data_IF_143435669743
#
_entry.id   IF_143435669743
#
_cell.length_a   1.000
_cell.length_b   1.000
_cell.length_c   1.000
_cell.angle_alpha   90.00
_cell.angle_beta   90.00
_cell.angle_gamma   90.00
#
_symmetry.space_group_name_H-M   'P 1'
#
loop_
_entity.id
_entity.type
_entity.pdbx_description
1 polymer ?
#
# COMPACT_ATOMS: atom_id res chain seq x y z
N UNK A 1 15.44 -3.39 -18.06
CA UNK A 1 13.92 -3.18 -18.41
C UNK A 1 13.60 -3.33 -19.78
N UNK A 2 13.03 -4.77 -19.43
CA UNK A 2 12.19 -5.07 -21.35
C UNK A 2 11.26 -4.09 -21.76
N UNK A 3 11.52 -4.15 -22.89
CA UNK A 3 11.62 -2.87 -23.96
C UNK A 3 9.68 -2.62 -23.69
N UNK A 4 9.12 -3.49 -23.70
CA UNK A 4 7.38 -3.94 -23.54
C UNK A 4 7.28 -2.91 -22.40
N UNK A 5 8.15 -3.23 -21.16
CA UNK A 5 7.47 -2.73 -19.98
C UNK A 5 7.75 -1.03 -19.70
N UNK A 6 8.42 -0.28 -20.74
CA UNK A 6 8.68 0.76 -21.30
C UNK A 6 7.04 2.05 -21.37
N UNK A 7 6.13 0.95 -21.65
CA UNK A 7 4.82 2.15 -21.23
C UNK A 7 4.03 0.49 -20.78
N UNK A 8 3.20 0.58 -19.83
CA UNK A 8 2.71 -0.31 -19.40
C UNK A 8 0.57 0.42 -19.57
N UNK A 9 0.21 -0.78 -20.06
CA UNK A 9 -1.53 0.59 -20.40
C UNK A 9 -2.78 -0.30 -19.31
N UNK A 10 -3.25 0.30 -18.63
CA UNK A 10 -4.11 0.21 -18.11
C UNK A 10 -5.60 0.19 -18.52
N UNK A 11 -6.62 -0.25 -18.50
CA UNK A 11 -8.19 -0.29 -19.07
C UNK A 11 -8.76 1.00 -18.16
N UNK A 12 -9.39 1.76 -18.59
CA UNK A 12 -10.38 2.46 -17.42
C UNK A 12 -11.05 1.86 -16.18
N UNK A 13 -11.39 0.89 -16.40
CA UNK A 13 -11.74 0.13 -15.24
C UNK A 13 -11.02 -0.76 -14.22
N UNK A 14 -9.88 -0.88 -14.61
CA UNK A 14 -8.68 -1.36 -13.64
C UNK A 14 -8.53 -0.07 -13.11
N UNK A 15 -8.25 0.94 -13.70
CA UNK A 15 -7.45 2.56 -13.18
C UNK A 15 -8.36 2.90 -12.35
N UNK A 16 -9.63 2.60 -13.05
CA UNK A 16 -10.97 2.99 -11.57
C UNK A 16 -11.26 1.96 -10.30
N UNK A 17 -11.07 0.73 -9.99
CA UNK A 17 -11.04 -0.07 -9.39
C UNK A 17 -9.61 0.15 -8.42
N UNK A 18 -7.98 0.66 -9.07
CA UNK A 18 -7.17 1.04 -8.44
C UNK A 18 -7.22 2.40 -7.76
N UNK A 19 -7.75 3.27 -8.37
CA UNK A 19 -8.00 4.41 -7.17
C UNK A 19 -9.39 4.48 -6.58
N UNK A 20 -9.96 3.86 -6.66
CA UNK A 20 -10.84 3.47 -5.37
C UNK A 20 -10.49 2.99 -4.04
N UNK A 21 -9.58 1.77 -4.33
CA UNK A 21 -8.78 1.28 -3.60
C UNK A 21 -8.12 2.00 -2.65
N UNK A 22 -7.47 2.94 -3.46
CA UNK A 22 -6.47 4.12 -3.33
C UNK A 22 -6.91 5.13 -2.35
N UNK A 23 -7.57 5.68 -2.64
CA UNK A 23 -9.05 6.61 -2.09
C UNK A 23 -9.30 5.95 -0.96
N UNK A 24 -9.87 4.95 -0.55
CA UNK A 24 -10.49 4.11 0.13
C UNK A 24 -9.48 4.00 1.44
N UNK A 25 -8.05 3.69 1.26
CA UNK A 25 -7.29 3.58 2.33
C UNK A 25 -6.65 5.26 2.53
N UNK A 26 -6.49 5.99 1.81
CA UNK A 26 -6.58 7.44 1.95
C UNK A 26 -6.80 8.30 2.81
N UNK A 27 -8.47 8.67 2.63
CA UNK A 27 -9.30 8.90 3.30
C UNK A 27 -9.62 8.41 4.60
N UNK A 28 -9.52 7.12 4.54
CA UNK A 28 -9.95 6.52 5.62
C UNK A 28 -8.97 7.04 7.12
N UNK A 29 -7.58 6.55 6.51
CA UNK A 29 -6.44 6.61 7.24
C UNK A 29 -6.19 7.89 7.94
N UNK A 30 -6.23 9.30 6.53
CA UNK A 30 -6.96 10.46 6.86
C UNK A 30 -7.74 11.26 8.21
N UNK A 31 -8.96 10.71 7.68
CA UNK A 31 -10.14 10.94 9.20
C UNK A 31 -9.70 10.18 10.45
N UNK A 32 -9.03 9.03 10.24
CA UNK A 32 -8.68 8.37 11.82
C UNK A 32 -7.82 9.09 12.11
N UNK A 33 -6.59 9.81 11.62
CA UNK A 33 -6.16 11.06 12.10
C UNK A 33 -6.51 11.78 12.57
N UNK A 34 -7.41 12.46 11.56
CA UNK A 34 -8.52 13.47 11.66
C UNK A 34 -9.13 13.98 13.21
N UNK A 35 -9.59 12.70 13.48
CA UNK A 35 -10.24 12.52 14.76
C UNK A 35 -9.66 12.30 16.10
N UNK A 36 -8.50 11.61 15.96
CA UNK A 36 -7.74 11.24 17.32
C UNK A 36 -6.96 12.72 17.58
N UNK A 37 -6.17 13.54 16.74
CA UNK A 37 -5.27 14.71 16.57
C UNK A 37 -5.33 15.74 16.16
N UNK A 38 -6.95 15.91 16.17
CA UNK A 38 -7.41 17.43 16.15
C UNK A 38 -8.62 17.88 16.50
N UNK A 39 -9.23 16.68 17.58
CA UNK A 39 -10.30 17.40 18.34
C UNK A 39 -10.71 17.02 19.76
N UNK A 40 -9.36 17.41 20.28
CA UNK A 40 -9.19 17.26 21.85
C UNK A 40 -7.64 18.34 21.81
N UNK A 41 -8.02 18.95 23.27
CA UNK A 41 -7.26 19.74 24.15
C UNK A 41 -6.12 18.77 24.50
N UNK A 42 -4.74 19.33 24.63
CA UNK A 42 -3.74 18.41 25.46
C UNK A 42 -3.44 17.77 26.56
N UNK A 43 -4.37 17.92 27.25
CA UNK A 43 -4.46 16.85 28.70
C UNK A 43 -4.96 15.74 28.71
N UNK A 44 -5.06 14.99 27.24
CA UNK A 44 -5.10 13.64 27.06
C UNK A 44 -4.45 12.67 25.85
N UNK A 45 -3.45 13.68 25.58
CA UNK A 45 -2.34 13.32 24.28
C UNK A 45 -1.69 11.72 24.30
N UNK A 46 -1.33 11.36 25.36
CA UNK A 46 -1.25 9.53 25.25
C UNK A 46 -2.37 8.65 25.38
N UNK A 47 -3.54 8.93 25.60
CA UNK A 47 -4.85 8.12 25.62
C UNK A 47 -5.24 8.03 24.81
N UNK A 48 -4.85 9.43 23.27
CA UNK A 48 -5.22 9.66 22.32
C UNK A 48 -4.41 8.70 21.21
N UNK A 49 -2.95 8.90 21.88
CA UNK A 49 -1.83 7.95 20.72
C UNK A 49 -2.41 6.69 20.60
N UNK A 50 -2.58 5.87 22.04
CA UNK A 50 -2.94 4.86 22.21
C UNK A 50 -3.98 4.38 21.47
N UNK A 51 -5.31 5.01 21.58
CA UNK A 51 -6.10 4.86 20.99
C UNK A 51 -6.21 5.15 19.34
N UNK A 52 -5.52 6.01 18.59
CA UNK A 52 -5.36 5.89 17.22
C UNK A 52 -4.19 4.60 16.95
N UNK A 53 -3.44 4.10 17.58
CA UNK A 53 -2.74 2.98 17.15
C UNK A 53 -3.63 1.76 17.10
N UNK A 54 -4.16 1.78 18.18
CA UNK A 54 -5.58 0.75 18.26
C UNK A 54 -6.49 0.65 16.79
N UNK A 55 -6.76 2.21 16.78
CA UNK A 55 -7.60 2.20 15.19
C UNK A 55 -7.20 2.35 14.32
N UNK A 56 -6.44 2.52 14.19
CA UNK A 56 -5.46 2.49 12.78
C UNK A 56 -5.25 1.14 12.75
N UNK A 57 -4.54 0.29 13.53
CA UNK A 57 -4.01 -1.27 13.43
C UNK A 57 -5.35 -1.87 13.16
N UNK A 58 -6.49 -1.92 13.77
CA UNK A 58 -7.85 -2.24 14.11
C UNK A 58 -8.42 -2.08 12.43
N UNK A 59 -8.54 -0.70 12.08
CA UNK A 59 -8.48 -0.67 10.50
C UNK A 59 -8.09 -1.26 9.28
N UNK A 60 -6.34 -1.64 9.51
CA UNK A 60 -6.09 -2.06 8.70
C UNK A 60 -6.65 -3.91 8.40
N UNK A 61 -6.40 -4.51 9.65
CA UNK A 61 -6.77 -5.99 9.89
C UNK A 61 -8.27 -5.98 9.53
N UNK A 62 -9.32 -5.62 9.78
CA UNK A 62 -10.97 -5.65 9.44
C UNK A 62 -10.74 -5.56 8.52
N UNK A 63 -10.52 -4.18 7.68
CA UNK A 63 -10.59 -3.74 6.68
C UNK A 63 -9.99 -4.48 5.35
N UNK A 64 -8.86 -5.53 5.64
CA UNK A 64 -7.93 -6.32 4.96
C UNK A 64 -7.16 -5.42 4.20
N UNK A 65 -6.86 -4.36 4.88
CA UNK A 65 -5.97 -3.64 3.71
C UNK A 65 -4.58 -4.03 3.36
N UNK A 66 -3.91 -5.48 3.51
CA UNK A 66 -3.00 -6.04 3.03
C UNK A 66 -3.51 -6.50 1.90
N UNK A 67 -4.49 -7.27 1.84
CA UNK A 67 -5.11 -7.76 0.62
C UNK A 67 -5.76 -6.76 -0.66
N UNK A 68 -6.07 -5.88 -0.05
CA UNK A 68 -6.61 -4.25 -1.07
C UNK A 68 -5.20 -3.99 -2.17
N UNK A 69 -4.30 -3.98 -1.11
CA UNK A 69 -2.73 -3.95 -1.70
C UNK A 69 -2.36 -4.87 -2.35
N UNK A 70 -2.45 -5.89 -2.02
CA UNK A 70 -2.27 -6.93 -3.01
C UNK A 70 -3.00 -7.11 -4.48
N UNK A 71 -4.29 -6.70 -4.22
CA UNK A 71 -5.51 -6.60 -5.57
C UNK A 71 -4.93 -5.23 -6.46
N UNK A 72 -4.29 -4.06 -5.56
CA UNK A 72 -4.04 -3.47 -6.56
C UNK A 72 -2.54 -3.70 -7.32
N UNK A 73 -1.58 -4.37 -6.12
CA UNK A 73 -0.35 -4.63 -6.79
C UNK A 73 -0.43 -5.68 -8.49
N UNK A 74 -1.40 -6.63 -7.97
CA UNK A 74 -1.77 -7.40 -8.79
C UNK A 74 -2.40 -7.05 -10.67
N UNK A 75 -3.15 -5.87 -10.18
CA UNK A 75 -3.53 -5.02 -11.24
C UNK A 75 -2.45 -4.80 -12.24
N UNK A 76 -1.43 -4.36 -11.40
CA UNK A 76 -0.39 -3.47 -11.69
C UNK A 76 0.86 -4.36 -12.73
N UNK A 77 0.90 -5.50 -11.85
CA UNK A 77 1.77 -6.20 -12.14
C UNK A 77 1.55 -7.12 -13.32
N UNK A 78 -0.04 -7.28 -13.53
CA UNK A 78 -0.28 -8.01 -14.68
C UNK A 78 -0.03 -7.44 -16.02
N UNK A 79 0.20 -6.34 -16.08
CA UNK A 79 0.54 -5.19 -17.44
C UNK A 79 2.03 -5.16 -17.59
N UNK A 80 2.90 -6.11 -16.60
CA UNK A 80 4.14 -6.38 -17.18
C UNK A 80 4.48 -7.61 -17.93
N UNK A 81 5.47 -7.49 -18.83
CA UNK A 81 5.96 -8.77 -19.59
C UNK A 81 7.02 -9.12 -18.16
N UNK A 82 7.06 -10.28 -18.06
CA UNK A 82 7.77 -11.42 -17.34
C UNK A 82 8.54 -12.27 -17.64
N UNK A 83 9.25 -11.59 -18.80
CA UNK A 83 10.36 -12.78 -19.58
C UNK A 83 11.86 -12.30 -18.76
N UNK A 84 12.07 -13.17 -18.17
CA UNK A 84 13.66 -13.18 -17.67
C UNK A 84 14.68 -12.85 -18.48
N UNK A 85 15.37 -11.80 -17.67
CA UNK A 85 16.73 -11.49 -18.07
C UNK A 85 18.20 -12.31 -18.39
N UNK A 86 19.25 -12.02 -18.33
CA UNK A 86 20.27 -12.74 -18.38
C UNK A 86 20.83 -12.87 -16.64
N UNK A 87 20.29 -12.60 -15.92
CA UNK A 87 20.45 -12.75 -14.69
C UNK A 87 19.32 -13.93 -13.53
N UNK A 88 18.26 -14.14 -14.94
CA UNK A 88 16.96 -15.14 -13.92
C UNK A 88 16.37 -14.14 -13.25
N UNK A 89 16.10 -13.06 -13.68
CA UNK A 89 15.21 -12.35 -13.11
C UNK A 89 14.54 -11.01 -13.43
N UNK A 90 13.15 -10.99 -14.02
CA UNK A 90 12.02 -10.18 -14.42
C UNK A 90 12.35 -8.44 -14.00
N UNK A 91 11.90 -7.61 -14.62
CA UNK A 91 12.04 -6.42 -14.26
C UNK A 91 11.33 -5.54 -13.38
N UNK A 92 9.90 -6.70 -12.29
CA UNK A 92 9.57 -6.35 -11.27
C UNK A 92 10.39 -7.11 -10.24
N UNK A 93 10.80 -7.89 -10.28
CA UNK A 93 12.07 -8.81 -9.21
C UNK A 93 13.09 -8.01 -8.76
N UNK A 94 13.97 -7.27 -9.90
CA UNK A 94 15.18 -6.70 -9.56
C UNK A 94 14.59 -5.25 -8.99
N UNK A 95 13.38 -4.77 -9.51
CA UNK A 95 13.18 -3.39 -8.98
C UNK A 95 12.89 -3.96 -7.32
N UNK A 96 12.05 -5.05 -7.32
CA UNK A 96 11.75 -5.40 -5.44
C UNK A 96 13.17 -5.59 -4.79
N UNK A 97 14.01 -6.41 -5.26
CA UNK A 97 15.19 -6.35 -4.43
C UNK A 97 15.64 -5.49 -3.61
N UNK A 98 15.58 -4.33 -4.51
CA UNK A 98 16.06 -3.02 -4.11
C UNK A 98 15.42 -2.21 -3.02
N UNK A 99 13.83 -2.89 -2.67
CA UNK A 99 13.34 -2.40 -1.08
C UNK A 99 13.92 -3.07 0.04
N UNK A 100 14.42 -2.60 0.56
CA UNK A 100 14.53 -3.16 2.38
C UNK A 100 12.95 -3.26 3.02
N UNK A 101 12.54 -4.67 3.09
CA UNK A 101 11.11 -4.63 3.67
C UNK A 101 11.55 -4.57 5.35
N UNK A 102 10.48 -4.37 6.06
CA UNK A 102 10.66 -4.66 7.63
C UNK A 102 11.10 -6.24 7.87
N UNK A 103 11.53 -6.12 8.94
CA UNK A 103 11.97 -7.24 9.45
C UNK A 103 11.98 -7.13 10.70
N UNK A 104 12.08 -8.27 11.52
CA UNK A 104 11.65 -8.52 12.98
C UNK A 104 12.83 -7.85 13.82
N UNK A 105 13.03 -6.73 15.22
CA UNK A 105 13.88 -6.30 15.44
C UNK A 105 14.92 -7.11 15.64
N UNK A 106 15.99 -6.37 15.71
CA UNK A 106 17.14 -7.86 15.92
C UNK A 106 17.59 -8.72 15.64
N UNK A 107 17.02 -9.16 13.82
CA UNK A 107 17.42 -9.77 12.81
C UNK A 107 18.42 -8.86 12.09
#
# INVERSE_FOLDING_TARGET
MHKDNKNIMLTGEEALSVLSEINYLLISLRDIARYYYHSQSDDNMINNEIAYCKETTGFIDRNKITHRLAHIRMIITEKFNNELGDDDMDDIEREMEKIKYWEKPGD
#
